data_IF_449908421929
#
_entry.id   IF_449908421929
#
_cell.length_a   1.000
_cell.length_b   1.000
_cell.length_c   1.000
_cell.angle_alpha   90.00
_cell.angle_beta   90.00
_cell.angle_gamma   90.00
#
_symmetry.space_group_name_H-M   'P 1'
#
loop_
_entity.id
_entity.type
_entity.pdbx_description
1 polymer ?
#
# COMPACT_ATOMS: atom_id res chain seq x y z
N UNK A 1 -62.11 -49.88 -30.49
CA UNK A 1 -63.48 -49.51 -31.07
C UNK A 1 -64.02 -47.99 -30.47
N UNK A 2 -63.67 -46.67 -31.02
CA UNK A 2 -64.66 -45.67 -30.32
C UNK A 2 -63.60 -44.83 -28.74
N UNK A 3 -63.65 -43.86 -28.92
CA UNK A 3 -64.40 -42.71 -29.66
C UNK A 3 -63.65 -41.30 -29.24
N UNK A 4 -63.53 -40.64 -29.80
CA UNK A 4 -63.17 -38.70 -29.95
C UNK A 4 -64.47 -38.68 -29.06
N UNK A 5 -64.55 -37.43 -28.37
CA UNK A 5 -64.70 -35.79 -28.89
C UNK A 5 -63.84 -35.20 -27.81
N UNK A 6 -63.25 -33.82 -28.17
CA UNK A 6 -64.07 -32.43 -28.61
C UNK A 6 -64.36 -31.75 -27.43
N UNK A 7 -63.89 -30.34 -27.45
CA UNK A 7 -64.07 -29.75 -26.73
C UNK A 7 -63.70 -29.38 -25.40
N UNK A 8 -64.08 -28.11 -24.69
CA UNK A 8 -63.90 -26.60 -24.92
C UNK A 8 -63.07 -25.88 -23.81
N UNK A 9 -62.85 -24.31 -23.90
CA UNK A 9 -62.72 -23.26 -23.22
C UNK A 9 -62.00 -23.17 -21.74
N UNK A 10 -61.52 -22.24 -21.75
CA UNK A 10 -61.05 -21.81 -20.00
C UNK A 10 -59.59 -20.56 -20.39
N UNK A 11 -59.73 -19.80 -20.72
CA UNK A 11 -58.68 -18.62 -20.31
C UNK A 11 -58.75 -18.35 -18.88
N UNK A 12 -57.01 -18.23 -18.64
CA UNK A 12 -57.08 -17.55 -17.09
C UNK A 12 -55.60 -17.00 -17.42
N UNK A 13 -55.57 -15.89 -17.11
CA UNK A 13 -54.31 -14.88 -17.20
C UNK A 13 -54.16 -15.15 -15.72
N UNK A 14 -52.93 -15.46 -15.39
CA UNK A 14 -52.80 -14.41 -13.71
C UNK A 14 -51.22 -14.19 -14.30
N UNK A 15 -51.08 -13.25 -13.65
CA UNK A 15 -49.54 -12.84 -13.88
C UNK A 15 -49.09 -12.92 -12.46
N UNK A 16 -48.19 -13.45 -12.25
CA UNK A 16 -47.42 -13.64 -11.03
C UNK A 16 -45.69 -12.89 -11.41
N UNK A 17 -45.63 -12.01 -10.76
CA UNK A 17 -44.07 -11.80 -10.80
C UNK A 17 -43.08 -12.27 -10.05
N UNK A 18 -42.39 -12.72 -10.45
CA UNK A 18 -40.96 -13.27 -9.81
C UNK A 18 -40.63 -12.13 -8.87
N UNK A 19 -40.34 -12.21 -7.75
CA UNK A 19 -39.56 -11.38 -6.69
C UNK A 19 -38.30 -12.15 -6.49
N UNK A 20 -37.27 -11.73 -7.45
CA UNK A 20 -35.94 -12.52 -7.06
C UNK A 20 -35.59 -11.86 -5.68
N UNK A 21 -35.58 -13.34 -4.95
CA UNK A 21 -34.66 -12.68 -3.41
C UNK A 21 -33.33 -12.75 -3.81
N UNK A 22 -32.39 -11.84 -3.48
CA UNK A 22 -31.19 -11.34 -3.24
C UNK A 22 -30.89 -11.58 -1.95
N UNK A 23 -30.34 -12.78 -2.19
CA UNK A 23 -29.68 -13.33 -0.83
C UNK A 23 -28.38 -12.64 -0.89
N UNK A 24 -28.08 -11.90 0.38
CA UNK A 24 -26.99 -10.63 0.35
C UNK A 24 -26.20 -11.81 1.30
N UNK A 25 -25.33 -11.90 0.61
CA UNK A 25 -24.28 -12.34 1.39
C UNK A 25 -23.17 -11.55 2.28
N UNK A 26 -23.32 -11.78 3.12
CA UNK A 26 -22.49 -11.28 3.90
C UNK A 26 -21.58 -11.36 4.24
N UNK A 27 -20.36 -11.65 3.75
CA UNK A 27 -19.20 -11.30 3.64
C UNK A 27 -18.43 -10.63 4.96
N UNK A 28 -18.28 -11.53 6.40
CA UNK A 28 -17.85 -11.69 7.51
C UNK A 28 -15.72 -10.60 6.76
N UNK A 29 -15.69 -10.11 6.24
CA UNK A 29 -14.55 -9.19 6.46
C UNK A 29 -13.98 -9.32 7.57
N UNK A 30 -13.19 -10.36 8.06
CA UNK A 30 -12.43 -10.67 9.05
C UNK A 30 -11.06 -9.47 8.91
N UNK A 31 -11.16 -8.17 8.99
CA UNK A 31 -9.49 -6.90 9.10
C UNK A 31 -8.81 -8.02 9.79
N UNK A 32 -7.77 -8.83 9.19
CA UNK A 32 -7.02 -9.29 10.04
C UNK A 32 -5.92 -7.99 9.71
N UNK A 33 -6.05 -7.72 11.06
CA UNK A 33 -5.10 -6.62 11.53
C UNK A 33 -3.37 -6.73 12.06
N UNK A 34 -3.15 -6.99 10.32
CA UNK A 34 -1.73 -7.18 10.38
C UNK A 34 -1.03 -6.45 11.49
N UNK A 35 -0.47 -6.94 12.10
CA UNK A 35 0.77 -6.68 13.40
C UNK A 35 1.14 -5.64 13.07
N UNK A 36 0.93 -4.41 13.07
CA UNK A 36 1.68 -3.54 12.70
C UNK A 36 3.40 -3.19 13.48
N UNK A 37 4.78 -3.81 12.20
CA UNK A 37 5.77 -3.41 12.64
C UNK A 37 5.92 -2.64 14.18
N UNK A 38 6.47 -3.10 15.13
CA UNK A 38 6.74 -1.92 16.47
C UNK A 38 7.41 -0.75 15.99
N UNK A 39 7.27 0.62 16.48
CA UNK A 39 8.06 1.30 16.84
C UNK A 39 9.16 1.28 17.47
N UNK A 40 9.92 2.10 18.31
CA UNK A 40 10.36 2.41 19.87
C UNK A 40 9.78 2.69 20.97
N UNK A 41 8.43 3.27 19.97
CA UNK A 41 6.83 4.06 21.03
C UNK A 41 5.81 2.96 21.39
N UNK A 42 6.20 1.79 20.78
CA UNK A 42 5.24 1.18 20.57
C UNK A 42 3.81 1.50 20.08
N UNK A 43 4.10 2.15 18.68
CA UNK A 43 3.10 3.05 18.31
C UNK A 43 2.15 3.68 19.13
N UNK A 44 2.81 4.77 20.33
CA UNK A 44 2.16 5.62 21.01
C UNK A 44 1.59 6.62 19.92
N UNK A 45 0.25 6.74 19.62
CA UNK A 45 -0.22 7.79 18.44
C UNK A 45 0.45 9.35 19.04
N UNK A 46 0.47 9.73 20.25
CA UNK A 46 0.23 11.02 20.51
C UNK A 46 2.00 11.04 20.31
N UNK A 47 2.84 10.32 20.38
CA UNK A 47 4.56 10.53 20.05
C UNK A 47 4.15 10.41 18.51
N UNK A 48 3.99 9.64 18.11
CA UNK A 48 3.59 9.54 16.19
C UNK A 48 3.31 11.00 15.65
N UNK A 49 2.26 11.13 16.03
CA UNK A 49 1.71 12.37 15.73
C UNK A 49 2.43 13.85 16.07
N UNK A 50 3.04 13.81 17.22
CA UNK A 50 4.10 15.01 17.55
C UNK A 50 5.25 15.21 16.91
N UNK A 51 5.58 13.97 16.38
CA UNK A 51 7.24 14.16 15.28
C UNK A 51 6.76 14.61 14.29
N UNK A 52 5.83 13.27 13.76
CA UNK A 52 4.94 13.73 12.88
C UNK A 52 5.32 15.12 12.11
N UNK A 53 4.47 16.24 13.00
CA UNK A 53 3.53 17.39 12.99
C UNK A 53 5.63 17.97 12.83
N UNK A 54 5.95 17.75 13.57
CA UNK A 54 8.15 18.73 13.77
C UNK A 54 8.07 18.19 12.44
N UNK A 55 8.03 17.38 11.61
CA UNK A 55 9.09 16.88 10.55
C UNK A 55 8.58 17.83 9.84
N UNK A 56 6.63 18.06 9.22
CA UNK A 56 6.18 18.38 8.62
C UNK A 56 6.61 20.08 8.63
N UNK A 57 6.59 20.92 9.77
CA UNK A 57 6.98 22.47 9.87
C UNK A 57 8.34 22.70 9.15
N UNK A 58 9.81 21.43 9.74
CA UNK A 58 10.44 21.44 9.62
C UNK A 58 11.15 21.73 8.27
N UNK A 59 10.54 20.88 7.31
CA UNK A 59 10.41 21.03 5.69
C UNK A 59 9.50 21.59 5.44
N UNK A 60 8.71 21.98 5.93
CA UNK A 60 7.83 23.34 5.26
C UNK A 60 8.39 23.92 3.95
N UNK A 61 7.44 24.41 2.55
CA UNK A 61 8.32 25.09 1.66
C UNK A 61 9.02 26.50 2.15
N UNK A 62 10.39 26.58 1.63
CA UNK A 62 11.09 27.18 2.39
C UNK A 62 12.15 27.28 3.65
N UNK A 63 12.37 26.12 3.88
CA UNK A 63 12.82 25.57 4.99
C UNK A 63 14.73 25.17 4.59
N UNK A 64 15.40 25.88 4.98
CA UNK A 64 16.70 25.69 5.08
C UNK A 64 17.57 24.16 5.55
N UNK A 65 16.25 23.06 6.56
CA UNK A 65 17.28 22.13 6.95
C UNK A 65 16.70 20.95 5.89
N UNK A 66 18.07 20.28 6.03
CA UNK A 66 17.95 19.06 5.15
C UNK A 66 17.00 18.01 5.64
N UNK A 67 16.53 17.04 5.01
CA UNK A 67 15.93 16.09 5.20
C UNK A 67 16.49 14.73 5.95
N UNK A 68 16.61 14.37 7.28
CA UNK A 68 17.19 14.08 8.18
C UNK A 68 16.13 12.33 8.26
N UNK A 69 16.62 11.61 8.60
CA UNK A 69 16.12 10.29 8.89
C UNK A 69 15.73 10.56 10.40
N UNK A 70 14.38 10.17 11.08
CA UNK A 70 14.12 10.28 11.85
C UNK A 70 13.89 8.90 12.66
N UNK A 71 14.65 8.44 14.07
CA UNK A 71 14.47 7.17 14.53
C UNK A 71 13.53 7.58 15.43
N UNK A 72 12.59 8.00 15.85
CA UNK A 72 11.51 7.89 16.75
C UNK A 72 10.31 7.89 16.05
N UNK A 73 10.24 7.73 14.67
CA UNK A 73 8.86 7.56 13.98
C UNK A 73 9.53 6.12 13.16
N UNK A 74 10.82 5.95 13.00
CA UNK A 74 11.09 4.51 12.28
C UNK A 74 10.74 3.45 12.72
N UNK A 75 10.28 2.24 12.09
CA UNK A 75 10.04 1.07 12.67
C UNK A 75 11.55 0.55 13.55
N UNK A 76 11.10 -0.21 14.56
CA UNK A 76 12.55 -0.90 15.04
C UNK A 76 13.75 -1.97 14.12
N UNK A 77 12.67 -2.43 12.86
CA UNK A 77 13.72 -3.41 12.07
C UNK A 77 14.73 -2.30 11.07
N UNK A 78 14.00 -1.13 11.05
CA UNK A 78 14.97 0.34 10.20
C UNK A 78 15.46 0.68 11.47
N UNK A 79 15.30 1.12 12.22
CA UNK A 79 16.18 1.73 13.51
C UNK A 79 17.55 0.61 13.40
N UNK A 80 17.05 -0.30 13.42
CA UNK A 80 17.85 -1.44 13.64
C UNK A 80 19.26 -1.59 12.46
N UNK A 81 18.51 -1.45 10.92
CA UNK A 81 19.65 -1.63 10.20
C UNK A 81 20.63 -0.55 9.79
N UNK A 82 19.82 0.60 10.38
CA UNK A 82 20.38 2.56 10.06
C UNK A 82 21.30 2.28 11.18
N UNK A 83 20.84 1.73 12.58
CA UNK A 83 22.66 1.86 13.87
C UNK A 83 23.34 0.85 13.16
N UNK A 84 23.31 -0.20 12.43
CA UNK A 84 24.44 -1.18 11.47
C UNK A 84 24.99 -0.37 10.19
N UNK A 85 24.31 0.73 9.94
CA UNK A 85 25.07 1.58 8.74
C UNK A 85 25.84 2.38 8.82
N UNK A 86 25.41 3.10 10.20
CA UNK A 86 25.29 4.14 10.69
C UNK A 86 25.15 5.50 9.88
N UNK A 87 25.72 6.92 10.03
CA UNK A 87 25.05 7.96 9.83
C UNK A 87 25.79 8.09 7.62
N UNK A 88 25.44 7.63 6.79
CA UNK A 88 26.45 7.77 5.82
C UNK A 88 25.71 9.24 5.09
N UNK A 89 26.69 10.56 5.64
CA UNK A 89 26.88 11.39 4.86
C UNK A 89 26.73 12.00 3.36
N UNK A 90 25.51 11.41 2.41
CA UNK A 90 25.79 11.76 1.59
C UNK A 90 25.85 13.26 0.66
N UNK A 91 27.39 13.56 1.05
CA UNK A 91 27.69 14.98 0.48
C UNK A 91 27.21 14.58 -0.97
N UNK A 92 26.96 16.34 -1.57
CA UNK A 92 26.99 16.30 -3.09
C UNK A 92 28.11 15.34 -3.78
N UNK A 93 29.04 15.89 -2.99
CA UNK A 93 30.66 15.11 -3.42
C UNK A 93 30.60 13.77 -3.81
N UNK A 94 29.90 12.97 -2.59
CA UNK A 94 30.22 11.36 -2.54
C UNK A 94 29.13 11.01 -3.52
N UNK A 95 28.06 11.83 -3.25
CA UNK A 95 27.08 11.39 -4.48
C UNK A 95 27.64 11.29 -6.05
N UNK A 96 28.13 12.42 -6.45
CA UNK A 96 28.73 12.74 -7.67
C UNK A 96 30.01 11.40 -7.79
N UNK A 97 30.91 10.98 -7.01
CA UNK A 97 31.53 10.19 -7.15
C UNK A 97 30.86 8.80 -7.63
N UNK A 98 30.01 8.09 -6.42
CA UNK A 98 29.21 7.31 -7.11
C UNK A 98 28.66 7.04 -8.29
N UNK A 99 28.19 8.32 -8.93
CA UNK A 99 27.06 8.34 -10.29
C UNK A 99 28.29 8.12 -11.22
N UNK A 100 29.73 8.53 -11.23
CA UNK A 100 30.87 8.80 -12.33
C UNK A 100 31.29 7.52 -12.06
N UNK A 101 31.60 6.25 -11.00
CA UNK A 101 31.55 4.91 -10.54
C UNK A 101 30.82 3.98 -11.62
N UNK A 102 29.07 4.49 -11.39
CA UNK A 102 28.54 3.48 -12.26
C UNK A 102 28.28 4.21 -13.77
N UNK A 103 28.54 5.09 -13.82
CA UNK A 103 28.69 5.83 -15.33
C UNK A 103 29.87 4.38 -16.04
N UNK A 104 30.98 4.23 -15.74
CA UNK A 104 31.64 3.98 -16.15
C UNK A 104 31.85 2.55 -16.15
N UNK A 105 31.49 2.01 -15.33
CA UNK A 105 30.62 0.56 -15.15
C UNK A 105 29.96 0.24 -16.37
N UNK A 106 28.52 1.15 -16.64
CA UNK A 106 28.61 0.75 -17.51
C UNK A 106 28.75 1.08 -18.91
N UNK A 107 29.77 1.60 -18.81
CA UNK A 107 30.59 1.76 -20.44
C UNK A 107 31.62 0.93 -20.68
N UNK A 108 31.79 -0.15 -19.31
CA UNK A 108 32.74 -1.23 -19.63
C UNK A 108 31.94 -2.64 -20.06
N UNK A 109 30.68 -2.12 -19.48
CA UNK A 109 29.75 -3.09 -19.65
C UNK A 109 28.87 -2.89 -21.27
N UNK A 110 29.06 -2.52 -21.53
CA UNK A 110 28.38 -1.92 -23.12
C UNK A 110 29.29 -2.22 -24.19
N UNK A 111 30.98 -1.97 -23.89
CA UNK A 111 31.76 -2.26 -24.68
C UNK A 111 32.39 -3.68 -24.46
N UNK A 112 32.11 -4.49 -23.29
CA UNK A 112 32.14 -6.11 -23.75
C UNK A 112 31.41 -7.05 -24.19
N UNK A 113 29.91 -6.21 -24.23
CA UNK A 113 29.10 -6.78 -25.12
C UNK A 113 28.69 -7.00 -26.86
N UNK A 114 29.79 -6.16 -27.46
CA UNK A 114 30.01 -6.04 -28.54
C UNK A 114 31.29 -7.33 -29.32
#
# INVERSE_FOLDING_TARGET
MLLRPSGILGRAVVSARSATVLVGSSSSSSNGRLMGTSTRHDNDPEVLEKNKQSILRKHAKGSTEDPHWHEEIASDSEAFVKSYRGEIDASEGEIAKIQKATKKILDVKTNVKE
#
